data_IF_091004429291
#
_entry.id   IF_091004429291
#
_cell.length_a   1.000
_cell.length_b   1.000
_cell.length_c   1.000
_cell.angle_alpha   90.00
_cell.angle_beta   90.00
_cell.angle_gamma   90.00
#
_symmetry.space_group_name_H-M   'P 1'
#
loop_
_entity.id
_entity.type
_entity.pdbx_description
1 polymer ?
#
# COMPACT_ATOMS: atom_id res chain seq x y z
N UNK A 1 22.53 0.62 6.25
CA UNK A 1 22.01 1.85 5.44
C UNK A 1 19.89 0.68 5.36
N UNK A 2 19.35 1.26 5.85
CA UNK A 2 17.55 1.16 5.76
C UNK A 2 17.38 0.28 4.68
N UNK A 3 17.62 -1.07 4.81
CA UNK A 3 17.24 -2.27 4.29
C UNK A 3 16.15 -1.78 3.28
N UNK A 4 15.56 -1.29 2.04
CA UNK A 4 14.56 -1.21 1.81
C UNK A 4 13.98 -2.33 1.09
N UNK A 5 12.73 -3.17 1.17
CA UNK A 5 11.80 -4.18 0.07
C UNK A 5 11.04 -3.48 -0.20
N UNK A 6 10.94 -3.49 -1.59
CA UNK A 6 9.71 -3.11 -2.94
C UNK A 6 9.60 -4.14 -3.40
N UNK A 7 8.08 -3.90 -3.82
CA UNK A 7 6.68 -5.12 -3.85
C UNK A 7 6.51 -4.02 -5.69
N UNK A 8 6.20 -4.81 -6.46
CA UNK A 8 5.87 -4.50 -7.99
C UNK A 8 4.29 -4.84 -8.37
N UNK A 9 3.29 -4.47 -8.61
CA UNK A 9 2.65 -5.03 -9.74
C UNK A 9 2.06 -4.14 -11.07
N UNK A 10 1.74 -4.73 -12.11
CA UNK A 10 1.35 -4.82 -13.42
C UNK A 10 0.04 -4.30 -13.68
N UNK A 11 -0.99 -3.62 -12.21
CA UNK A 11 -2.76 -3.82 -12.26
C UNK A 11 -2.96 -2.83 -12.54
N UNK A 12 -4.06 -2.45 -12.31
CA UNK A 12 -4.97 -1.04 -12.92
C UNK A 12 -4.36 0.43 -12.33
N UNK A 13 -3.77 -0.04 -11.30
CA UNK A 13 -3.63 1.21 -10.73
C UNK A 13 -4.12 2.10 -9.62
N UNK A 14 -3.57 3.35 -8.92
CA UNK A 14 -4.38 3.70 -8.00
C UNK A 14 -4.24 5.62 -8.96
N UNK A 15 -5.67 5.68 -7.93
CA UNK A 15 -5.43 7.05 -8.18
C UNK A 15 -4.89 8.24 -7.09
N UNK A 16 -4.28 9.30 -7.68
CA UNK A 16 -2.95 9.91 -5.83
C UNK A 16 -4.36 10.24 -4.64
N UNK A 17 -5.49 10.47 -5.44
CA UNK A 17 -6.54 10.96 -4.46
C UNK A 17 -6.70 10.18 -3.46
N UNK A 18 -6.42 8.43 -3.96
CA UNK A 18 -6.63 7.35 -2.58
C UNK A 18 -5.42 6.95 -1.81
N UNK A 19 -4.16 7.55 -2.58
CA UNK A 19 -2.98 6.78 -2.41
C UNK A 19 -2.51 7.15 -0.26
N UNK A 20 -3.34 7.94 0.09
CA UNK A 20 -3.42 7.73 1.85
C UNK A 20 -4.32 6.95 1.93
N UNK A 21 -5.63 6.83 1.32
CA UNK A 21 -7.05 6.46 1.84
C UNK A 21 -7.11 4.92 1.83
N UNK A 22 -6.19 4.62 1.03
CA UNK A 22 -6.00 2.79 0.92
C UNK A 22 -5.24 2.22 1.95
N UNK A 23 -5.02 3.25 3.07
CA UNK A 23 -4.00 2.53 4.20
C UNK A 23 -5.66 2.80 5.66
N UNK A 24 -6.18 3.40 5.44
CA UNK A 24 -7.32 3.64 6.33
C UNK A 24 -8.24 1.50 6.27
N UNK A 25 -8.32 1.53 7.42
CA UNK A 25 -8.60 0.35 7.76
C UNK A 25 -10.48 0.51 7.18
N UNK A 26 -10.94 -1.00 6.81
CA UNK A 26 -12.29 -1.21 5.72
C UNK A 26 -12.68 -0.25 4.42
N UNK A 27 -11.18 0.72 4.26
CA UNK A 27 -11.28 1.63 3.21
C UNK A 27 -10.59 0.66 1.90
N UNK A 28 -11.59 0.30 0.81
CA UNK A 28 -11.43 0.31 -0.42
C UNK A 28 -12.45 1.31 -1.32
N UNK A 29 -11.10 1.38 -2.63
CA UNK A 29 -11.06 2.65 -3.36
C UNK A 29 -12.46 1.76 -4.42
N UNK A 30 -14.06 2.60 -4.19
CA UNK A 30 -15.20 2.14 -4.69
C UNK A 30 -14.82 3.07 -5.98
N UNK A 31 -14.77 1.88 -7.50
CA UNK A 31 -14.53 2.71 -8.52
C UNK A 31 -15.63 1.73 -9.13
N UNK A 32 -17.06 2.54 -10.53
CA UNK A 32 -17.22 2.27 -11.54
C UNK A 32 -17.35 0.84 -11.93
N UNK A 33 -15.88 0.43 -11.87
CA UNK A 33 -15.64 -0.92 -12.40
C UNK A 33 -14.86 -1.83 -11.56
N UNK A 34 -14.49 -1.42 -10.69
CA UNK A 34 -13.89 -2.44 -9.58
C UNK A 34 -15.26 -3.58 -9.53
N UNK A 35 -14.51 -4.50 -10.46
CA UNK A 35 -14.55 -6.42 -9.24
C UNK A 35 -14.71 -5.81 -8.20
N UNK A 36 -15.55 -6.45 -7.25
CA UNK A 36 -15.26 -6.52 -5.94
C UNK A 36 -14.28 -7.35 -5.48
N UNK A 37 -12.86 -7.06 -5.74
CA UNK A 37 -11.97 -8.15 -5.05
C UNK A 37 -12.36 -8.42 -3.88
N UNK A 38 -12.35 -9.91 -3.78
CA UNK A 38 -12.62 -9.99 -2.20
C UNK A 38 -11.96 -9.75 -1.23
N UNK A 39 -12.30 -9.51 0.09
CA UNK A 39 -11.17 -8.60 0.77
C UNK A 39 -12.05 -7.47 2.29
N UNK A 40 -11.42 -7.47 2.80
CA UNK A 40 -12.28 -6.55 3.97
C UNK A 40 -11.45 -5.52 4.14
N UNK A 41 -10.81 -5.00 3.33
CA UNK A 41 -9.63 -3.70 3.12
C UNK A 41 -8.82 -3.75 3.94
N UNK A 42 -8.69 -4.51 5.02
CA UNK A 42 -7.12 -4.81 6.10
C UNK A 42 -6.12 -4.31 5.61
N UNK A 43 -5.98 -5.31 4.21
CA UNK A 43 -4.24 -5.81 4.69
C UNK A 43 -3.62 -4.32 4.63
N UNK A 44 -3.55 -3.97 3.79
CA UNK A 44 -2.46 -2.57 3.93
C UNK A 44 -2.55 -2.07 4.94
N UNK A 45 -3.69 -1.67 6.18
CA UNK A 45 -3.81 -1.17 7.14
C UNK A 45 -2.75 -1.56 7.93
N UNK A 46 -2.93 -3.24 7.96
CA UNK A 46 -2.49 -4.27 8.71
C UNK A 46 -1.01 -3.92 8.68
N UNK A 47 -0.23 -4.00 7.24
CA UNK A 47 1.00 -3.79 6.77
C UNK A 47 1.52 -2.58 7.39
N UNK A 48 0.74 -1.13 7.18
CA UNK A 48 1.58 -0.05 7.19
C UNK A 48 1.10 -0.16 9.13
N UNK A 49 0.49 -0.27 9.75
CA UNK A 49 0.35 -0.81 11.27
C UNK A 49 1.73 -1.36 11.77
N UNK A 50 1.95 -2.38 11.33
CA UNK A 50 3.10 -3.06 11.56
C UNK A 50 4.56 -2.62 11.52
N UNK A 51 4.73 -2.17 10.33
CA UNK A 51 6.20 -1.20 9.57
C UNK A 51 6.24 -0.18 10.64
N UNK A 52 5.34 0.82 11.32
CA UNK A 52 5.22 1.54 11.95
C UNK A 52 5.46 1.48 13.54
N UNK A 53 5.14 0.46 13.45
CA UNK A 53 5.43 -0.36 15.06
C UNK A 53 6.92 -0.80 15.19
N UNK A 54 7.33 -1.54 14.08
CA UNK A 54 8.77 -1.83 14.03
C UNK A 54 9.63 -0.58 13.80
N UNK A 55 9.28 0.86 13.51
CA UNK A 55 10.01 1.95 13.35
C UNK A 55 10.31 2.33 12.04
N UNK A 56 9.84 1.60 10.92
CA UNK A 56 9.70 1.67 9.88
C UNK A 56 8.77 2.65 8.80
N UNK A 57 9.44 2.80 7.11
CA UNK A 57 7.97 3.80 6.86
C UNK A 57 7.73 3.14 5.68
N UNK A 58 6.35 3.11 5.10
CA UNK A 58 6.01 2.12 4.35
C UNK A 58 5.42 3.62 3.00
N UNK A 59 5.46 3.34 1.93
CA UNK A 59 5.20 4.10 0.64
C UNK A 59 4.49 3.58 -0.37
N UNK A 60 3.95 4.50 -0.96
CA UNK A 60 3.15 3.84 -2.31
C UNK A 60 3.98 5.00 -3.91
N UNK A 61 3.95 4.22 -4.56
CA UNK A 61 4.27 5.02 -6.23
C UNK A 61 3.05 4.34 -7.09
N UNK A 62 1.86 4.95 -7.26
CA UNK A 62 1.46 4.17 -8.34
C UNK A 62 0.38 5.43 -9.29
N UNK A 63 0.41 5.18 -10.51
CA UNK A 63 -0.55 5.87 -11.37
C UNK A 63 -1.53 4.90 -11.98
N UNK A 64 -2.69 5.37 -12.79
CA UNK A 64 -3.82 4.53 -13.36
C UNK A 64 -3.29 3.96 -14.40
N UNK A 65 -3.08 2.71 -14.87
CA UNK A 65 -2.84 1.93 -15.74
C UNK A 65 -1.64 1.20 -15.86
N UNK A 66 -0.75 1.65 -15.04
CA UNK A 66 0.68 1.83 -14.55
C UNK A 66 0.89 0.50 -14.07
N UNK A 67 0.21 -0.10 -13.20
CA UNK A 67 0.46 -0.64 -11.73
C UNK A 67 0.79 0.18 -10.44
N UNK A 68 1.90 -1.19 -9.69
CA UNK A 68 1.63 0.03 -7.93
C UNK A 68 3.26 0.04 -7.88
N UNK A 69 3.64 0.28 -7.04
CA UNK A 69 4.88 0.10 -6.45
C UNK A 69 4.60 0.58 -4.85
N UNK A 70 4.84 -0.68 -4.11
CA UNK A 70 4.74 -0.38 -2.24
C UNK A 70 6.07 -0.73 -2.26
N UNK A 71 7.04 0.24 -1.22
CA UNK A 71 8.17 0.05 -0.62
C UNK A 71 7.85 0.28 0.88
N UNK A 72 9.04 -0.31 1.24
CA UNK A 72 8.92 0.02 2.94
C UNK A 72 10.36 -0.59 3.62
N UNK A 73 10.95 0.13 4.68
CA UNK A 73 11.99 -0.09 4.99
C UNK A 73 11.96 -0.04 6.58
N UNK A 74 12.65 -0.82 7.28
CA UNK A 74 12.96 -1.26 8.67
C UNK A 74 14.03 -0.60 9.41
N UNK A 75 14.01 -0.36 10.53
CA UNK A 75 15.16 0.06 11.17
C UNK A 75 16.55 -0.99 10.98
N UNK A 76 17.06 -1.34 11.03
CA UNK A 76 18.18 -2.22 11.28
C UNK A 76 18.64 -2.03 12.65
N UNK A 77 17.87 -2.89 13.36
CA UNK A 77 18.39 -3.42 14.92
C UNK A 77 19.89 -3.11 15.17
N UNK A 78 20.33 -2.39 16.32
CA UNK A 78 21.56 -2.23 16.97
C UNK A 78 22.04 -3.27 16.90
#
# INVERSE_FOLDING_TARGET
MLDSTVIEDTGIGINKIHHKLIFDRFRQVEGDHTIRAGGSGLGLAISKAYVELLGGEIKLQSEPGKGSRFSFSLPETP
#
